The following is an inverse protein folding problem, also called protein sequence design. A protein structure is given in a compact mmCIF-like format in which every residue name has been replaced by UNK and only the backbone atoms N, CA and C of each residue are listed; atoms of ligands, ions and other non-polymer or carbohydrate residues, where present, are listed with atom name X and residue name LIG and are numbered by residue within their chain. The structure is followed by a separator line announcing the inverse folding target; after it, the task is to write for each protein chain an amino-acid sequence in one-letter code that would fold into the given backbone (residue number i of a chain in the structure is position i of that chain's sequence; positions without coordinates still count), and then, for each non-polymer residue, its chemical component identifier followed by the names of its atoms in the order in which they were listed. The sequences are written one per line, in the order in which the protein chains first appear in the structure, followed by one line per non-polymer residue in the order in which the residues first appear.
data_IF_473456620628
#
_entry.id   IF_473456620628
#
_cell.length_a   1.000
_cell.length_b   1.000
_cell.length_c   1.000
_cell.angle_alpha   90.00
_cell.angle_beta   90.00
_cell.angle_gamma   90.00
#
_symmetry.space_group_name_H-M   'P 1'
#
loop_
_entity.id
_entity.type
_entity.pdbx_description
1 polymer ?
#
# COMPACT_ATOMS: atom_id res chain seq x y z
N UNK A 1 16.52 -30.88 12.22
CA UNK A 1 16.93 -29.76 11.33
C UNK A 1 16.18 -28.58 11.30
N UNK A 2 16.61 -27.75 11.45
CA UNK A 2 16.23 -26.14 11.48
C UNK A 2 15.78 -25.59 10.72
N UNK A 3 16.45 -26.21 9.65
CA UNK A 3 16.25 -25.47 8.20
C UNK A 3 14.97 -25.84 7.66
N UNK A 4 14.79 -27.21 7.51
CA UNK A 4 13.18 -27.75 7.13
C UNK A 4 11.83 -27.14 7.27
N UNK A 5 11.85 -26.17 8.89
CA UNK A 5 10.72 -25.78 9.35
C UNK A 5 10.38 -24.39 8.55
N UNK A 6 11.53 -23.64 8.10
CA UNK A 6 11.28 -22.42 7.52
C UNK A 6 10.84 -22.63 6.08
N UNK A 7 10.73 -24.05 4.95
CA UNK A 7 10.23 -24.12 4.21
C UNK A 7 8.86 -24.39 4.23
N UNK A 8 8.37 -24.40 5.14
CA UNK A 8 6.81 -24.94 5.34
C UNK A 8 5.96 -23.81 4.83
N UNK A 9 6.20 -22.59 5.54
CA UNK A 9 5.99 -21.10 5.45
C UNK A 9 5.89 -20.30 4.64
N UNK A 10 6.42 -20.72 3.53
CA UNK A 10 6.65 -19.95 1.95
C UNK A 10 6.53 -20.26 1.01
N UNK A 11 5.38 -21.84 0.42
CA UNK A 11 5.35 -21.78 -0.67
C UNK A 11 5.10 -21.33 -1.98
N UNK A 12 4.63 -19.85 -1.36
CA UNK A 12 3.99 -19.16 -2.44
C UNK A 12 4.90 -17.62 -1.89
N UNK A 13 5.78 -17.24 -3.10
CA UNK A 13 6.16 -15.79 -2.57
C UNK A 13 4.87 -14.96 -3.01
N UNK A 14 5.25 -13.30 -1.76
CA UNK A 14 5.43 -12.54 -2.31
C UNK A 14 4.24 -12.02 -3.88
N UNK A 15 5.53 -12.30 -4.43
CA UNK A 15 5.53 -11.87 -6.24
C UNK A 15 4.23 -12.40 -6.58
N UNK A 16 3.76 -14.06 -6.11
CA UNK A 16 3.24 -14.96 -6.61
C UNK A 16 1.90 -14.63 -6.50
N UNK A 17 2.02 -14.07 -4.89
CA UNK A 17 0.43 -13.49 -4.08
C UNK A 17 0.53 -12.07 -4.96
N UNK A 18 0.95 -11.28 -5.20
CA UNK A 18 0.63 -10.13 -5.67
C UNK A 18 -0.08 -10.44 -7.36
N UNK A 19 0.29 -11.49 -8.49
CA UNK A 19 0.08 -11.69 -9.24
C UNK A 19 -0.94 -12.79 -9.30
N UNK A 20 -1.33 -12.94 -8.27
CA UNK A 20 -2.72 -14.00 -8.30
C UNK A 20 -3.94 -13.52 -9.28
N UNK A 21 -4.54 -14.36 -9.95
CA UNK A 21 -5.99 -13.92 -10.77
C UNK A 21 -6.72 -13.86 -9.66
N UNK A 22 -7.23 -12.52 -10.19
CA UNK A 22 -8.43 -11.85 -9.29
C UNK A 22 -9.12 -10.78 -10.07
N UNK A 23 -10.67 -10.32 -9.68
CA UNK A 23 -11.55 -9.39 -10.70
C UNK A 23 -11.89 -8.35 -9.15
N UNK A 24 -11.51 -7.44 -9.60
CA UNK A 24 -12.49 -6.57 -9.00
C UNK A 24 -13.52 -6.41 -8.72
N UNK A 25 -14.37 -6.00 -7.62
CA UNK A 25 -15.95 -6.58 -7.31
C UNK A 25 -16.40 -5.10 -6.43
N UNK A 26 -17.60 -5.71 -7.15
CA UNK A 26 -18.52 -3.37 -6.52
C UNK A 26 -19.33 -4.35 -5.40
N UNK A 27 -19.66 -3.88 -4.18
CA UNK A 27 -20.33 -5.09 -3.52
C UNK A 27 -21.00 -3.27 -2.55
N UNK A 28 -22.13 -3.37 -2.34
CA UNK A 28 -22.74 -2.57 -1.32
C UNK A 28 -22.11 -2.43 0.41
N UNK A 29 -21.95 -1.27 0.84
CA UNK A 29 -21.51 -1.35 1.69
C UNK A 29 -22.03 -1.98 3.00
N UNK A 30 -21.33 -2.82 3.86
CA UNK A 30 -21.70 -3.63 4.72
C UNK A 30 -22.34 -2.71 5.87
N UNK A 31 -23.89 -2.89 6.87
CA UNK A 31 -23.91 -1.94 7.50
C UNK A 31 -23.33 -1.88 8.60
N UNK A 32 -22.60 -2.86 8.83
CA UNK A 32 -21.72 -2.44 9.80
C UNK A 32 -20.15 -1.67 9.53
N UNK A 33 -20.54 -1.16 8.50
CA UNK A 33 -19.03 -0.12 8.20
C UNK A 33 -19.77 0.98 7.39
N UNK A 34 -20.88 0.93 7.33
CA UNK A 34 -21.71 2.20 6.75
C UNK A 34 -21.48 3.72 8.14
N UNK A 35 -21.67 3.32 9.19
CA UNK A 35 -20.90 4.47 9.92
C UNK A 35 -19.96 4.75 9.37
N UNK A 36 -18.99 4.16 9.50
CA UNK A 36 -17.14 5.05 8.87
C UNK A 36 -17.33 5.40 7.30
N UNK A 37 -18.01 4.66 6.62
CA UNK A 37 -17.05 4.70 5.09
C UNK A 37 -18.84 5.19 4.44
N UNK A 38 -20.10 5.34 5.25
CA UNK A 38 -21.37 5.81 4.24
C UNK A 38 -22.16 4.79 3.75
N UNK A 39 -23.26 4.92 2.88
CA UNK A 39 -24.35 4.38 2.20
C UNK A 39 -23.19 4.28 0.89
N UNK A 40 -23.14 3.02 0.08
CA UNK A 40 -23.36 3.24 -1.58
C UNK A 40 -22.58 2.20 -1.79
N UNK A 41 -21.97 1.74 -2.91
CA UNK A 41 -20.87 0.50 -3.42
C UNK A 41 -19.44 0.86 -3.17
N UNK A 42 -19.42 0.06 -2.81
CA UNK A 42 -17.58 -0.31 -1.90
C UNK A 42 -16.76 -1.27 -3.48
N UNK A 43 -16.14 -0.65 -3.18
CA UNK A 43 -14.89 -1.44 -4.17
C UNK A 43 -14.41 -2.45 -3.75
N UNK A 44 -13.91 -3.84 -3.89
CA UNK A 44 -13.10 -4.71 -3.81
C UNK A 44 -11.79 -4.18 -4.55
N UNK A 45 -10.83 -3.62 -4.53
CA UNK A 45 -9.87 -3.88 -5.13
C UNK A 45 -8.94 -5.47 -5.20
N UNK A 46 -8.17 -4.94 -6.33
CA UNK A 46 -6.98 -6.11 -6.59
C UNK A 46 -5.50 -5.59 -5.64
N UNK A 47 -5.10 -6.65 -5.50
CA UNK A 47 -3.55 -6.01 -5.32
C UNK A 47 -2.86 -5.52 -6.46
N UNK A 48 -2.96 -5.74 -7.86
CA UNK A 48 -2.40 -5.34 -8.70
C UNK A 48 -2.70 -3.92 -8.88
N UNK A 49 -3.93 -3.99 -8.65
CA UNK A 49 -4.72 -2.06 -8.69
C UNK A 49 -4.13 -1.11 -7.40
N UNK A 50 -3.83 -2.28 -6.40
CA UNK A 50 -3.21 -1.29 -5.29
C UNK A 50 -1.46 -1.21 -5.77
N UNK A 51 -1.10 -2.01 -6.19
CA UNK A 51 0.59 -1.63 -6.75
C UNK A 51 0.54 -0.86 -7.64
N UNK A 52 -0.66 -1.01 -8.90
CA UNK A 52 -0.12 0.14 -10.09
C UNK A 52 -0.85 1.62 -9.72
N UNK A 53 -1.96 1.81 -8.57
CA UNK A 53 -1.40 3.01 -7.84
C UNK A 53 -0.33 3.90 -7.05
N UNK A 54 0.52 3.18 -6.52
CA UNK A 54 1.53 3.12 -6.01
C UNK A 54 2.61 3.67 -6.44
N UNK A 55 2.39 2.47 -7.58
CA UNK A 55 3.60 2.82 -8.28
C UNK A 55 3.66 4.12 -9.73
N UNK A 56 2.62 4.95 -9.48
CA UNK A 56 2.25 6.48 -9.92
C UNK A 56 2.81 7.59 -8.88
N UNK A 57 3.01 7.17 -7.62
CA UNK A 57 3.62 8.22 -6.84
C UNK A 57 5.16 8.49 -7.32
N UNK A 58 5.63 9.61 -7.76
CA UNK A 58 6.69 10.29 -7.93
C UNK A 58 7.45 10.21 -6.79
N UNK A 59 8.95 10.09 -7.40
CA UNK A 59 9.93 10.37 -6.51
C UNK A 59 9.87 11.58 -5.43
N UNK A 60 10.04 12.02 -4.47
CA UNK A 60 9.74 13.43 -3.64
C UNK A 60 8.20 13.23 -3.15
N UNK A 61 7.72 12.62 -3.66
CA UNK A 61 6.36 13.13 -3.22
C UNK A 61 5.69 11.72 -2.31
N UNK A 62 4.67 11.80 -1.53
CA UNK A 62 3.89 10.61 -0.86
C UNK A 62 2.68 10.93 -1.10
N UNK A 63 1.95 9.97 -0.83
CA UNK A 63 0.19 9.48 -0.71
C UNK A 63 0.07 9.10 0.04
N UNK A 64 -1.76 9.52 0.59
CA UNK A 64 -1.63 8.71 1.57
C UNK A 64 -2.45 8.10 1.78
N UNK A 65 -3.00 6.54 2.58
CA UNK A 65 -3.80 5.42 2.26
C UNK A 65 -5.31 6.17 1.99
N UNK A 66 -5.48 7.01 2.40
CA UNK A 66 -7.37 7.68 2.31
C UNK A 66 -6.76 8.42 0.30
N UNK A 67 -6.08 8.85 0.29
CA UNK A 67 -5.78 9.15 -1.49
C UNK A 67 -6.01 8.27 -2.16
N UNK A 68 -5.11 6.86 -1.76
CA UNK A 68 -4.87 5.81 -2.70
C UNK A 68 -6.46 5.14 -2.93
N UNK A 69 -7.32 5.02 -1.72
CA UNK A 69 -8.63 4.52 -1.68
C UNK A 69 -9.60 5.67 -2.79
N UNK A 70 -9.53 6.68 -2.41
CA UNK A 70 -10.32 7.61 -3.17
C UNK A 70 -9.81 7.52 -4.75
N UNK A 71 -8.82 7.10 -5.18
CA UNK A 71 -8.72 7.58 -6.54
C UNK A 71 -8.54 5.80 -7.05
N UNK A 72 -8.79 4.70 -6.73
CA UNK A 72 -9.39 3.11 -6.53
C UNK A 72 -11.08 3.26 -6.90
N UNK A 73 -11.09 4.13 -6.09
CA UNK A 73 -12.94 4.38 -6.20
C UNK A 73 -13.45 5.36 -7.45
N UNK A 74 -12.52 6.39 -7.30
CA UNK A 74 -12.74 7.03 -8.63
C UNK A 74 -12.84 6.10 -9.97
N UNK A 75 -11.51 5.22 -10.31
CA UNK A 75 -11.23 4.09 -11.28
C UNK A 75 -12.75 3.32 -11.10
N UNK A 76 -13.15 2.77 -10.56
CA UNK A 76 -14.13 1.92 -10.60
C UNK A 76 -15.60 2.68 -10.57
N UNK A 77 -15.69 3.80 -10.17
CA UNK A 77 -17.06 4.69 -9.92
C UNK A 77 -17.78 4.08 -8.98
N UNK A 78 -17.11 3.34 -8.05
CA UNK A 78 -17.17 3.47 -6.59
C UNK A 78 -17.62 4.36 -5.36
N UNK A 79 -18.68 4.36 -4.33
CA UNK A 79 -18.41 5.50 -3.25
C UNK A 79 -17.17 5.24 -2.54
N UNK A 80 -16.49 4.51 -2.44
CA UNK A 80 -15.84 3.91 -1.54
C UNK A 80 -14.98 2.76 -1.65
N UNK A 81 -13.80 2.49 -1.22
CA UNK A 81 -12.91 1.25 -1.44
C UNK A 81 -12.78 0.57 0.22
N UNK A 82 -12.57 -0.82 -0.16
CA UNK A 82 -12.42 -1.40 1.39
C UNK A 82 -11.02 -0.82 1.96
N UNK A 83 -11.50 -0.41 2.88
CA UNK A 83 -10.16 -0.34 3.87
C UNK A 83 -9.53 -1.00 4.33
N UNK A 84 -10.16 -2.38 4.66
CA UNK A 84 -9.50 -4.02 5.22
C UNK A 84 -8.94 -4.55 3.91
N UNK A 85 -9.68 -4.46 2.77
CA UNK A 85 -8.91 -4.87 1.86
C UNK A 85 -7.15 -4.58 1.09
N UNK A 86 -7.54 -3.35 1.05
CA UNK A 86 -6.50 -2.61 0.58
C UNK A 86 -5.41 -2.61 1.81
N UNK A 87 -5.97 -2.46 3.34
CA UNK A 87 -4.97 -2.80 3.95
C UNK A 87 -3.87 -4.20 4.05
N UNK A 88 -4.96 -4.98 3.67
CA UNK A 88 -4.21 -6.97 3.18
C UNK A 88 -3.23 -6.72 2.00
N UNK A 89 -3.49 -5.83 0.80
CA UNK A 89 -3.36 -5.83 -0.35
C UNK A 89 -1.93 -5.16 -0.37
N UNK A 90 -2.22 -4.29 0.31
CA UNK A 90 -0.54 -2.66 0.68
C UNK A 90 0.30 -3.71 1.36
N UNK A 91 0.29 -4.63 2.02
CA UNK A 91 1.17 -5.78 2.42
C UNK A 91 1.92 -6.46 1.92
N UNK A 92 1.26 -7.02 0.66
CA UNK A 92 1.31 -8.28 -0.21
C UNK A 92 2.26 -7.10 -0.97
N UNK A 93 1.88 -6.08 -1.50
CA UNK A 93 2.68 -5.04 -2.61
C UNK A 93 4.27 -4.64 -2.04
N UNK A 94 4.00 -4.33 -0.66
CA UNK A 94 5.56 -3.83 -0.18
C UNK A 94 6.26 -5.46 0.04
N UNK A 95 6.09 -6.25 0.50
CA UNK A 95 6.71 -7.68 0.80
C UNK A 95 7.30 -7.88 -1.03
N UNK A 96 6.14 -8.05 -1.68
CA UNK A 96 6.62 -8.05 -3.32
C UNK A 96 7.54 -7.44 -3.68
N UNK A 97 7.61 -6.29 -3.05
CA UNK A 97 8.26 -4.88 -4.40
C UNK A 97 10.21 -5.41 -3.50
N UNK A 98 10.16 -5.96 -2.10
CA UNK A 98 11.15 -6.41 -0.87
C UNK A 98 11.88 -7.63 -1.86
N UNK A 99 11.13 -8.31 -2.45
CA UNK A 99 11.32 -9.70 -2.70
C UNK A 99 12.24 -9.23 -4.39
N UNK A 100 11.48 -8.40 -5.16
CA UNK A 100 12.10 -7.97 -6.21
C UNK A 100 13.41 -7.59 -6.20
N UNK A 101 13.47 -6.53 -4.64
CA UNK A 101 14.87 -5.74 -4.59
C UNK A 101 15.90 -6.86 -4.23
N UNK A 102 15.69 -7.66 -3.37
CA UNK A 102 16.71 -9.22 -3.38
C UNK A 102 16.69 -9.49 -3.91
N UNK A 103 16.25 -9.66 -5.22
CA UNK A 103 16.42 -10.39 -6.36
C UNK A 103 17.02 -9.63 -7.52
N UNK A 104 17.44 -8.23 -7.34
CA UNK A 104 18.37 -7.54 -8.08
C UNK A 104 17.57 -6.86 -9.15
N UNK A 105 16.52 -6.62 -8.96
CA UNK A 105 15.44 -5.59 -10.06
C UNK A 105 15.78 -4.38 -9.38
N UNK A 106 15.94 -3.29 -10.46
CA UNK A 106 15.87 -2.33 -10.13
C UNK A 106 15.17 -1.18 -9.82
N UNK A 107 13.84 -1.36 -10.49
CA UNK A 107 12.61 -0.92 -10.51
C UNK A 107 11.54 -1.88 -9.72
N UNK A 108 11.46 -1.36 -8.65
CA UNK A 108 10.49 -1.64 -7.49
C UNK A 108 9.06 -1.04 -7.02
N UNK A 109 8.33 -1.15 -6.75
CA UNK A 109 7.26 -0.64 -5.87
C UNK A 109 7.59 -0.01 -5.56
N UNK A 110 7.80 1.78 -5.25
CA UNK A 110 8.09 2.23 -4.70
C UNK A 110 7.23 2.68 -3.02
N UNK A 111 7.12 1.55 -2.30
CA UNK A 111 5.88 1.40 -1.35
C UNK A 111 6.23 2.16 -0.39
N UNK A 112 7.28 2.91 -0.04
CA UNK A 112 7.81 3.57 0.99
C UNK A 112 7.05 4.98 0.90
N UNK A 113 6.40 5.05 -0.30
CA UNK A 113 5.84 6.52 -0.55
C UNK A 113 4.37 6.86 -0.08
N UNK A 114 4.11 5.83 0.64
CA UNK A 114 2.73 5.64 1.29
C UNK A 114 2.83 6.05 2.95
N UNK A 115 2.17 6.53 3.14
CA UNK A 115 1.88 7.18 4.82
C UNK A 115 0.79 7.49 5.09
N UNK A 116 0.09 6.28 6.07
CA UNK A 116 -1.13 6.93 6.95
C UNK A 116 -1.62 8.24 6.64
N UNK A 117 -2.88 8.25 6.74
CA UNK A 117 -3.44 9.83 6.56
C UNK A 117 -2.90 10.84 7.45
N UNK A 118 -2.77 10.54 8.58
CA UNK A 118 -2.06 11.45 9.68
C UNK A 118 -0.47 11.93 9.52
N UNK A 119 0.18 11.00 8.22
CA UNK A 119 1.61 11.42 8.04
C UNK A 119 2.78 10.01 8.68
N UNK A 120 2.00 8.90 9.30
CA UNK A 120 2.46 8.45 10.17
C UNK A 120 3.00 7.21 9.08
N UNK A 121 4.46 6.90 9.65
CA UNK A 121 5.16 5.50 8.88
C UNK A 121 4.24 4.35 9.08
N UNK A 122 4.35 3.28 8.66
CA UNK A 122 3.67 1.88 8.41
C UNK A 122 4.84 0.81 9.50
N UNK A 123 4.47 0.87 10.52
CA UNK A 123 5.34 -0.10 11.41
C UNK A 123 5.41 -1.59 10.47
N UNK A 124 4.49 -2.20 9.53
CA UNK A 124 3.93 -3.41 9.54
C UNK A 124 5.09 -3.73 7.97
N UNK A 125 5.50 -2.03 7.07
CA UNK A 125 6.36 -2.82 6.13
C UNK A 125 7.67 -3.35 6.29
N UNK A 126 8.52 -3.92 5.52
CA UNK A 126 9.51 -4.44 5.43
C UNK A 126 10.39 -3.41 6.10
N UNK A 127 11.50 -4.18 7.56
CA UNK A 127 12.05 -3.26 7.77
C UNK A 127 11.44 -2.09 8.78
N UNK A 128 10.31 -2.38 9.05
CA UNK A 128 9.72 -1.25 9.72
C UNK A 128 9.91 0.13 9.65
N UNK A 129 9.38 1.04 10.38
CA UNK A 129 9.54 2.40 10.43
C UNK A 129 10.96 2.94 10.06
N UNK A 130 11.67 2.37 10.68
CA UNK A 130 13.27 3.01 10.25
C UNK A 130 13.75 2.69 8.92
N UNK A 131 13.25 1.40 8.22
CA UNK A 131 13.62 1.79 7.21
C UNK A 131 12.54 2.46 6.38
N UNK A 132 11.33 2.54 5.96
CA UNK A 132 10.74 3.21 5.56
C UNK A 132 11.13 5.04 5.91
N UNK A 133 11.37 5.54 6.67
CA UNK A 133 12.41 6.77 7.27
C UNK A 133 13.58 6.85 6.96
N UNK A 134 14.09 5.68 6.60
CA UNK A 134 15.58 6.29 5.57
C UNK A 134 15.02 6.35 3.82
N UNK A 135 14.31 5.38 3.73
CA UNK A 135 13.90 5.78 2.30
C UNK A 135 13.67 7.23 1.62
N UNK A 136 12.54 7.27 2.58
CA UNK A 136 12.01 9.06 2.68
C UNK A 136 13.04 9.67 2.48
N UNK A 137 13.74 10.03 3.51
CA UNK A 137 14.85 10.85 4.11
C UNK A 137 15.63 10.71 2.75
N UNK A 138 16.27 9.58 2.04
CA UNK A 138 17.13 9.89 0.72
C UNK A 138 16.22 10.23 -0.54
N UNK A 139 15.31 10.33 -0.51
CA UNK A 139 14.08 11.36 -1.59
C UNK A 139 13.90 12.66 -0.95
N UNK A 140 14.42 13.24 0.06
CA UNK A 140 14.30 14.59 0.53
C UNK A 140 13.52 14.83 1.91
N UNK A 141 12.85 13.92 1.95
CA UNK A 141 11.52 14.06 3.33
C UNK A 141 12.05 14.49 3.98
N UNK A 142 11.20 15.58 5.01
CA UNK A 142 11.89 15.59 6.79
C UNK A 142 10.87 14.49 7.40
N UNK A 143 11.63 13.69 8.32
CA UNK A 143 10.97 12.47 9.02
C UNK A 143 11.36 12.32 10.43
N UNK A 144 10.34 12.38 11.58
CA UNK A 144 10.53 12.78 12.97
C UNK A 144 9.53 11.82 13.85
N UNK A 145 9.48 11.44 14.69
CA UNK A 145 9.43 11.06 15.66
C UNK A 145 8.17 9.81 14.95
N UNK A 146 8.66 9.02 13.53
CA UNK A 146 7.75 8.05 13.12
C UNK A 146 6.86 9.00 12.11
N UNK A 147 6.63 10.24 11.74
CA UNK A 147 6.42 10.76 10.86
C UNK A 147 6.98 11.48 9.96
N UNK A 148 6.14 11.58 8.48
CA UNK A 148 6.52 12.59 7.24
C UNK A 148 5.93 13.64 7.40
N UNK A 149 6.42 14.85 7.41
CA UNK A 149 5.98 16.33 7.48
C UNK A 149 5.63 16.47 5.89
N UNK A 150 4.00 16.14 6.42
CA UNK A 150 3.22 16.21 5.25
C UNK A 150 2.71 17.88 4.41
N UNK A 151 3.66 18.69 3.21
CA UNK A 151 3.84 19.61 2.12
C UNK A 151 3.01 19.67 1.22
N UNK A 152 2.95 20.98 0.96
CA UNK A 152 1.87 21.03 -0.46
C UNK A 152 2.84 20.00 -1.88
N UNK A 153 4.11 20.16 -1.90
CA UNK A 153 4.64 19.76 -2.48
C UNK A 153 5.25 18.36 -2.44
N UNK A 154 5.10 17.71 -1.00
CA UNK A 154 4.94 16.10 -0.96
C UNK A 154 4.19 15.80 -0.92
N UNK A 155 2.57 16.19 -0.69
CA UNK A 155 1.59 15.19 -1.19
C UNK A 155 0.89 15.91 -2.50
N UNK A 156 0.68 15.28 -3.73
CA UNK A 156 0.32 15.67 -4.90
C UNK A 156 -1.00 16.15 -4.53
N UNK A 157 -1.96 16.53 -5.86
CA UNK A 157 -3.64 17.23 -5.66
C UNK A 157 -4.30 15.60 -5.62
N UNK A 158 -5.27 15.46 -4.84
CA UNK A 158 -5.90 13.94 -5.31
C UNK A 158 -6.69 13.79 -6.63
#
# INVERSE_FOLDING_TARGET
MPGLKVQWKSKTSWRAKLHKPMQPKLVPVPDGMAKRLGHGMMLIPTALEVDAMIRKIPRGQVSTLAQIRRRLARWHNADVTCPLVTGIFLRIVAEAAEEDRLAGRQEITPYWRLVRDDGRLNAKFPGGIEAQARWLREEGHTVENGKVMLTRTAVPAA
#
